data_IF_519160986554
#
_entry.id   IF_519160986554
#
_cell.length_a   1.000
_cell.length_b   1.000
_cell.length_c   1.000
_cell.angle_alpha   90.00
_cell.angle_beta   90.00
_cell.angle_gamma   90.00
#
_symmetry.space_group_name_H-M   'P 1'
#
loop_
_entity.id
_entity.type
_entity.pdbx_description
1 polymer ?
#
# COMPACT_ATOMS: atom_id res chain seq x y z
N UNK A 1 -5.30 25.22 5.65
CA UNK A 1 -4.87 23.97 4.48
C UNK A 1 -5.39 22.26 4.87
N UNK A 2 -6.26 22.09 4.69
CA UNK A 2 -6.56 20.50 4.85
C UNK A 2 -5.40 19.43 4.77
N UNK A 3 -4.98 18.75 5.32
CA UNK A 3 -4.05 17.68 5.21
C UNK A 3 -4.41 17.01 4.53
N UNK A 4 -4.06 16.40 3.04
CA UNK A 4 -4.13 15.59 2.03
C UNK A 4 -4.26 14.34 2.73
N UNK A 5 -5.22 13.96 3.13
CA UNK A 5 -5.55 12.38 3.58
C UNK A 5 -4.22 10.74 2.64
N UNK A 6 -3.75 10.43 3.41
CA UNK A 6 -2.40 9.57 2.56
C UNK A 6 -3.35 8.39 1.46
N UNK A 7 -4.92 8.46 1.59
CA UNK A 7 -5.54 7.80 0.89
C UNK A 7 -5.23 8.35 -0.78
N UNK A 8 -5.36 10.13 -0.56
CA UNK A 8 -6.06 11.00 -1.56
C UNK A 8 -4.44 10.85 -2.28
N UNK A 9 -3.38 11.08 -1.40
CA UNK A 9 -1.69 11.14 -1.71
C UNK A 9 -1.01 9.68 -2.58
N UNK A 10 -2.15 8.79 -2.05
CA UNK A 10 -1.71 7.34 -2.86
C UNK A 10 -1.94 7.07 -4.25
N UNK A 11 -3.22 7.58 -4.41
CA UNK A 11 -3.92 7.68 -5.07
C UNK A 11 -3.15 8.57 -6.43
N UNK A 12 -3.31 9.98 -6.24
CA UNK A 12 -2.42 10.53 -6.84
C UNK A 12 -1.01 9.97 -7.11
N UNK A 13 -0.47 9.51 -6.28
CA UNK A 13 1.24 8.70 -6.77
C UNK A 13 1.03 7.72 -7.95
N UNK A 14 -0.15 7.13 -7.75
CA UNK A 14 0.11 5.63 -8.72
C UNK A 14 -0.68 6.17 -10.03
N UNK A 15 -1.49 7.46 -9.93
CA UNK A 15 -2.48 7.98 -11.13
C UNK A 15 -0.92 8.50 -12.10
N UNK A 16 -0.05 9.56 -11.63
CA UNK A 16 1.18 10.16 -11.92
C UNK A 16 1.89 9.08 -12.28
N UNK A 17 2.30 7.73 -12.14
CA UNK A 17 3.09 6.98 -12.46
C UNK A 17 2.41 6.22 -13.86
N UNK A 18 1.49 6.33 -13.73
CA UNK A 18 0.67 5.80 -14.73
C UNK A 18 -0.16 4.34 -14.62
N UNK A 19 -0.31 3.78 -13.72
CA UNK A 19 -1.09 2.89 -13.11
C UNK A 19 -2.83 2.78 -12.74
N UNK A 20 -2.71 2.02 -13.13
CA UNK A 20 -4.70 2.37 -12.74
C UNK A 20 -5.10 1.55 -11.79
N UNK A 21 -5.54 2.89 -10.73
CA UNK A 21 -5.83 2.98 -9.45
C UNK A 21 -7.74 2.02 -9.36
N UNK A 22 -7.66 0.91 -8.59
CA UNK A 22 -9.20 0.49 -8.06
C UNK A 22 -9.07 0.83 -7.12
N UNK A 23 -10.14 1.01 -6.25
CA UNK A 23 -11.08 1.18 -5.01
C UNK A 23 -11.40 -0.15 -4.81
N UNK A 24 -11.64 -0.40 -3.36
CA UNK A 24 -12.53 -1.46 -2.88
C UNK A 24 -13.88 -1.69 -3.19
N UNK A 25 -14.36 0.05 -2.84
CA UNK A 25 -16.11 0.31 -3.16
C UNK A 25 -16.10 0.06 -4.80
N UNK A 26 -15.47 -0.13 -5.91
CA UNK A 26 -16.04 -0.33 -7.33
C UNK A 26 -16.21 -2.23 -7.86
N UNK A 27 -15.27 -3.00 -6.84
CA UNK A 27 -15.68 -4.24 -7.12
C UNK A 27 -16.20 -5.28 -6.32
N UNK A 28 -17.62 -5.56 -6.37
CA UNK A 28 -18.50 -6.82 -5.47
C UNK A 28 -18.22 -7.90 -5.82
N UNK A 29 -16.91 -8.10 -6.40
CA UNK A 29 -17.01 -10.01 -6.28
C UNK A 29 -15.82 -10.19 -5.49
N UNK A 30 -14.93 -9.67 -4.66
CA UNK A 30 -14.57 -10.55 -4.16
C UNK A 30 -14.10 -10.96 -2.83
N UNK A 31 -14.19 -11.78 -1.81
CA UNK A 31 -14.75 -11.87 -0.44
C UNK A 31 -12.92 -11.70 0.20
N UNK A 32 -12.32 -11.69 -0.87
CA UNK A 32 -10.58 -11.94 -0.60
C UNK A 32 -10.49 -10.61 -0.42
N UNK A 33 -10.87 -9.24 -1.01
CA UNK A 33 -10.13 -8.11 -0.61
C UNK A 33 -10.61 -6.70 0.39
N UNK A 34 -11.34 -7.43 1.67
CA UNK A 34 -11.72 -7.21 2.38
C UNK A 34 -10.24 -6.50 3.37
N UNK A 35 -9.43 -6.91 3.17
CA UNK A 35 -8.01 -6.95 3.93
C UNK A 35 -7.24 -5.20 3.35
N UNK A 36 -7.20 -5.13 1.94
CA UNK A 36 -6.94 -3.87 1.66
C UNK A 36 -7.33 -2.81 0.92
N UNK A 37 -7.20 -1.72 0.97
CA UNK A 37 -7.68 -0.35 1.08
C UNK A 37 -7.98 0.10 -0.50
N UNK A 38 -7.13 -0.51 -0.97
CA UNK A 38 -6.66 0.06 -2.73
C UNK A 38 -6.25 -1.30 -3.77
N UNK A 39 -5.97 -1.48 -5.01
CA UNK A 39 -5.53 -2.35 -5.99
C UNK A 39 -4.84 -1.30 -7.12
N UNK A 40 -4.15 -1.53 -7.16
CA UNK A 40 -3.53 -1.21 -7.99
C UNK A 40 -3.03 -2.23 -9.49
N UNK A 41 -3.40 -2.02 -10.63
CA UNK A 41 -2.51 -2.80 -11.76
C UNK A 41 -1.85 -1.66 -12.42
N UNK A 42 -0.93 -2.61 -13.55
CA UNK A 42 -0.09 -2.34 -14.18
C UNK A 42 0.53 -3.50 -15.47
N UNK A 43 0.21 -3.04 -16.87
CA UNK A 43 0.94 -4.40 -17.35
C UNK A 43 0.28 -5.60 -17.38
N UNK A 44 -0.47 -5.94 -16.53
CA UNK A 44 -0.77 -7.61 -16.04
C UNK A 44 -1.18 -7.85 -14.64
N UNK A 45 0.04 -7.14 -14.34
CA UNK A 45 0.29 -7.10 -12.60
C UNK A 45 -0.48 -5.89 -11.76
N UNK A 46 -1.11 -7.02 -10.73
CA UNK A 46 -1.82 -6.40 -9.83
C UNK A 46 -1.47 -6.84 -8.10
N UNK A 47 -1.24 -5.30 -7.98
CA UNK A 47 -0.64 -5.15 -6.21
C UNK A 47 -1.56 -4.76 -5.50
N UNK A 48 -1.87 -5.28 -4.30
CA UNK A 48 -2.64 -4.93 -3.42
C UNK A 48 -2.14 -3.75 -2.89
N UNK A 49 -2.67 -2.62 -2.23
CA UNK A 49 -2.30 -1.71 -1.66
C UNK A 49 -3.24 -1.66 -0.20
N UNK A 50 -2.42 -1.48 0.96
CA UNK A 50 -3.26 -1.02 2.10
C UNK A 50 -2.43 0.20 2.68
N UNK A 51 -3.17 1.18 3.03
CA UNK A 51 -2.96 2.51 3.83
C UNK A 51 -3.48 2.16 5.08
N UNK A 52 -2.25 2.50 5.36
CA UNK A 52 -2.30 2.83 7.00
C UNK A 52 -2.17 4.58 7.68
N UNK A 53 -3.17 4.98 7.59
CA UNK A 53 -3.44 6.70 7.75
C UNK A 53 -2.84 6.63 9.69
N UNK A 54 -2.25 6.13 10.08
CA UNK A 54 -1.92 6.84 11.58
C UNK A 54 -0.98 7.06 12.07
N UNK A 55 -1.01 7.86 13.31
CA UNK A 55 -0.14 9.29 13.88
C UNK A 55 0.89 8.28 13.99
N UNK A 56 1.36 7.09 14.09
CA UNK A 56 2.55 6.09 14.73
C UNK A 56 3.62 5.42 13.49
N UNK A 57 4.51 4.65 14.30
CA UNK A 57 5.42 4.56 13.39
C UNK A 57 5.15 2.84 12.89
N UNK A 58 4.61 2.55 12.12
CA UNK A 58 4.38 1.12 11.56
C UNK A 58 5.76 -0.10 11.52
N UNK A 59 5.53 -0.60 13.06
CA UNK A 59 6.48 -1.60 13.42
C UNK A 59 6.37 -2.92 12.27
N UNK A 60 7.41 -3.65 12.55
CA UNK A 60 7.75 -5.33 11.52
C UNK A 60 6.41 -5.91 11.92
N UNK A 61 5.65 -6.22 12.61
CA UNK A 61 4.53 -6.88 12.94
C UNK A 61 3.48 -6.47 11.81
N UNK A 62 3.44 -5.69 11.73
CA UNK A 62 2.27 -5.14 10.53
C UNK A 62 2.62 -5.64 9.46
N UNK A 63 3.67 -5.33 8.88
CA UNK A 63 4.44 -5.55 7.88
C UNK A 63 3.90 -7.32 7.55
N UNK A 64 4.50 -8.10 8.42
CA UNK A 64 3.83 -9.15 8.59
C UNK A 64 2.86 -9.69 8.56
N UNK A 65 1.63 -9.26 9.73
CA UNK A 65 0.52 -9.84 8.96
C UNK A 65 -0.22 -9.27 7.70
N UNK A 66 0.59 -7.90 7.00
CA UNK A 66 0.10 -7.97 6.05
C UNK A 66 0.69 -8.77 4.92
N UNK A 67 2.40 -9.54 4.93
CA UNK A 67 2.80 -10.14 4.32
C UNK A 67 1.81 -11.61 3.98
N UNK A 68 1.75 -12.18 5.43
CA UNK A 68 0.56 -13.10 5.62
C UNK A 68 -1.07 -13.04 4.95
N UNK A 69 -1.70 -12.07 5.06
CA UNK A 69 -2.80 -11.86 4.37
C UNK A 69 -2.49 -11.92 2.60
N UNK A 70 -1.40 -11.02 2.43
CA UNK A 70 -1.23 -11.17 0.63
C UNK A 70 -0.51 -12.81 0.19
N UNK A 71 -0.33 -13.41 1.07
CA UNK A 71 0.01 -14.54 0.41
C UNK A 71 -1.36 -15.39 0.86
N UNK A 72 -2.14 -15.49 1.49
CA UNK A 72 -3.31 -16.21 1.80
C UNK A 72 -4.02 -15.70 0.72
N UNK A 73 -4.32 -14.68 0.17
CA UNK A 73 -5.35 -14.21 -0.72
C UNK A 73 -4.42 -14.19 -2.41
N UNK A 74 -3.46 -14.81 -2.30
CA UNK A 74 -2.79 -15.18 -3.52
C UNK A 74 -2.01 -13.90 -4.23
N UNK A 75 -2.07 -13.17 -3.48
CA UNK A 75 -1.76 -11.89 -4.48
C UNK A 75 0.29 -11.67 -4.27
N UNK A 76 0.86 -11.24 -5.38
CA UNK A 76 2.13 -10.80 -5.22
C UNK A 76 2.42 -9.63 -5.04
N UNK A 77 3.52 -9.22 -4.34
CA UNK A 77 4.03 -7.69 -3.88
C UNK A 77 3.34 -7.59 -3.68
N UNK A 78 2.42 -7.08 -2.21
CA UNK A 78 1.77 -6.25 -1.41
C UNK A 78 2.46 -4.69 -1.31
N UNK A 79 1.55 -3.76 -1.60
CA UNK A 79 2.21 -2.30 -1.13
C UNK A 79 1.51 -1.89 0.38
N UNK A 80 2.65 -1.69 0.84
CA UNK A 80 1.85 -0.71 2.44
C UNK A 80 2.55 0.76 2.13
N UNK A 81 1.46 1.63 2.55
CA UNK A 81 1.42 2.96 2.70
C UNK A 81 1.48 3.33 4.22
N UNK A 82 2.10 3.97 4.39
CA UNK A 82 2.52 4.75 6.00
C UNK A 82 2.83 6.07 6.33
N UNK A 83 2.87 6.78 7.15
CA UNK A 83 3.17 8.09 7.48
C UNK A 83 4.69 7.72 7.65
N UNK A 84 5.15 6.52 8.55
CA UNK A 84 6.42 6.46 8.88
C UNK A 84 6.89 4.69 8.99
N UNK A 85 7.75 4.46 9.02
CA UNK A 85 7.85 2.68 9.15
C UNK A 85 9.34 2.60 9.91
N UNK A 86 9.55 1.43 10.61
CA UNK A 86 10.68 1.27 11.60
C UNK A 86 11.85 0.72 10.31
N UNK A 87 12.91 0.95 11.54
CA UNK A 87 13.99 -0.13 11.06
C UNK A 87 13.73 -1.52 10.45
N UNK A 88 13.27 -2.10 11.62
CA UNK A 88 12.74 -3.46 11.48
C UNK A 88 11.63 -3.93 10.05
N UNK A 89 10.79 -3.17 10.10
CA UNK A 89 9.77 -3.04 8.85
C UNK A 89 10.39 -2.52 7.70
N UNK A 90 11.37 -2.05 7.55
CA UNK A 90 12.18 -1.78 6.18
C UNK A 90 12.73 -2.93 6.14
N UNK A 91 13.85 -3.82 6.89
CA UNK A 91 14.20 -4.69 6.50
C UNK A 91 13.99 -6.05 6.40
N UNK A 92 12.51 -6.60 6.83
CA UNK A 92 11.34 -7.47 6.38
C UNK A 92 11.20 -7.29 4.91
N UNK A 93 10.91 -6.26 5.07
CA UNK A 93 10.01 -6.06 3.35
C UNK A 93 11.49 -5.79 2.42
N UNK A 94 12.39 -5.41 2.75
CA UNK A 94 13.52 -5.68 1.33
C UNK A 94 13.39 -7.22 1.47
N UNK A 95 13.39 -8.30 2.56
CA UNK A 95 13.76 -9.10 2.66
C UNK A 95 12.41 -10.35 2.27
N UNK A 96 11.61 -9.60 2.07
CA UNK A 96 10.55 -10.28 1.41
C UNK A 96 9.53 -9.54 -0.14
N UNK A 97 10.46 -8.73 -0.65
CA UNK A 97 10.00 -8.27 -1.37
C UNK A 97 8.62 -7.50 -1.95
N UNK A 98 8.30 -6.63 -0.24
CA UNK A 98 6.95 -6.33 0.00
C UNK A 98 7.80 -4.83 -0.23
N UNK A 99 6.76 -3.51 -0.80
CA UNK A 99 7.32 -2.41 -0.98
C UNK A 99 6.66 -1.61 -0.11
N UNK A 100 7.55 -0.57 0.65
CA UNK A 100 7.00 0.05 1.56
C UNK A 100 6.80 1.75 0.90
N UNK A 101 5.81 2.48 1.45
CA UNK A 101 5.62 3.76 0.92
C UNK A 101 5.58 4.48 1.68
N UNK A 102 6.48 5.99 2.26
CA UNK A 102 5.73 6.20 3.19
C UNK A 102 5.57 7.73 3.15
N UNK A 103 4.73 8.60 3.18
CA UNK A 103 4.05 9.69 3.33
C UNK A 103 5.33 10.61 2.43
N UNK A 104 6.50 10.66 2.88
CA UNK A 104 7.55 11.19 2.63
C UNK A 104 7.81 10.73 1.02
N UNK A 105 8.03 9.62 0.67
CA UNK A 105 8.73 9.14 -0.87
C UNK A 105 7.33 9.62 -1.68
N UNK A 106 5.74 9.44 -1.04
CA UNK A 106 4.58 9.75 -2.04
C UNK A 106 4.95 11.42 -1.99
N UNK A 107 5.05 12.37 -1.38
CA UNK A 107 5.15 13.60 -1.63
C UNK A 107 6.56 14.01 -2.13
N UNK A 108 7.80 13.49 -2.16
CA UNK A 108 8.69 13.45 -2.73
C UNK A 108 8.62 13.41 -4.33
N UNK A 109 7.92 12.29 -4.50
CA UNK A 109 7.32 12.04 -5.98
C UNK A 109 6.73 13.12 -6.95
N UNK A 110 5.75 13.53 -5.76
CA UNK A 110 4.31 14.38 -6.57
C UNK A 110 5.10 15.99 -6.73
N UNK A 111 6.19 16.21 -5.64
CA UNK A 111 7.04 17.51 -6.19
C UNK A 111 7.86 17.38 -7.58
#
# INVERSE_FOLDING_TARGET
MARKSLMNLTVEYFMRRGYDVKTNQDEVDHDNFSEFDLVVSKRKEVHPVRVKDWNRTVGVNIVINMDKASQCAGFSNPILVAEKFSEHAKAYANRRGIVLLSRFEIMRSLM
#
